data_IF_079679021488
#
_entry.id   IF_079679021488
#
_cell.length_a   1.000
_cell.length_b   1.000
_cell.length_c   1.000
_cell.angle_alpha   90.00
_cell.angle_beta   90.00
_cell.angle_gamma   90.00
#
_symmetry.space_group_name_H-M   'P 1'
#
loop_
_entity.id
_entity.type
_entity.pdbx_description
1 polymer ?
#
# COMPACT_ATOMS: atom_id res chain seq x y z
N UNK A 1 6.74 -0.36 -15.81
CA UNK A 1 5.24 -0.84 -15.39
C UNK A 1 5.70 -1.26 -13.95
N UNK A 2 4.97 -1.04 -12.77
CA UNK A 2 5.11 -1.52 -11.40
C UNK A 2 3.42 -2.06 -11.35
N UNK A 3 3.42 -3.41 -10.83
CA UNK A 3 1.79 -3.52 -10.46
C UNK A 3 1.59 -3.53 -8.98
N UNK A 4 2.71 -4.08 -8.31
CA UNK A 4 2.48 -3.99 -6.87
C UNK A 4 3.77 -3.65 -6.40
N UNK A 5 3.80 -2.79 -4.98
CA UNK A 5 4.31 -2.61 -4.21
C UNK A 5 4.70 -2.94 -2.82
N UNK A 6 5.66 -4.13 -2.79
CA UNK A 6 5.91 -5.01 -1.72
C UNK A 6 6.83 -4.12 -0.35
N UNK A 7 6.27 -4.14 0.95
CA UNK A 7 7.15 -3.11 2.25
C UNK A 7 7.07 -4.76 3.53
N UNK A 8 8.17 -4.81 4.30
CA UNK A 8 7.89 -5.60 5.45
C UNK A 8 7.55 -4.78 6.52
N UNK A 9 7.32 -3.76 6.79
CA UNK A 9 6.49 -2.90 7.87
C UNK A 9 6.04 -1.89 7.21
N UNK A 10 4.98 -1.25 7.38
CA UNK A 10 4.08 0.11 6.92
C UNK A 10 5.12 1.07 6.87
N UNK A 11 5.71 1.36 8.14
CA UNK A 11 6.95 2.01 8.26
C UNK A 11 7.80 2.55 7.98
N UNK A 12 8.05 1.34 6.67
CA UNK A 12 9.31 1.66 5.98
C UNK A 12 8.86 2.39 4.52
N UNK A 13 7.63 2.50 4.55
CA UNK A 13 7.11 3.57 3.28
C UNK A 13 7.24 4.64 3.88
N UNK A 14 6.11 4.73 4.90
CA UNK A 14 6.93 5.90 5.68
C UNK A 14 6.26 6.51 7.37
N UNK A 15 7.03 7.26 7.81
CA UNK A 15 6.83 7.84 9.27
C UNK A 15 5.74 8.22 9.12
N UNK A 16 5.20 8.91 8.53
CA UNK A 16 3.95 9.97 8.46
C UNK A 16 2.57 9.06 8.11
N UNK A 17 1.73 8.63 8.94
CA UNK A 17 0.37 8.25 8.44
C UNK A 17 -0.64 8.56 7.51
N UNK A 18 -0.32 10.11 7.28
CA UNK A 18 -0.99 10.92 6.31
C UNK A 18 -0.29 10.27 4.91
N UNK A 19 0.95 10.34 5.16
CA UNK A 19 1.57 10.05 4.03
C UNK A 19 1.22 8.96 3.16
N UNK A 20 1.61 8.07 4.22
CA UNK A 20 1.27 6.32 3.84
C UNK A 20 -0.29 6.35 3.15
N UNK A 21 -1.42 6.69 3.93
CA UNK A 21 -2.27 6.76 3.01
C UNK A 21 -2.40 7.19 1.56
N UNK A 22 -2.13 8.84 1.50
CA UNK A 22 -1.75 8.95 0.31
C UNK A 22 -1.16 8.39 -0.60
N UNK A 23 -0.50 7.95 -0.32
CA UNK A 23 0.96 6.74 -1.21
C UNK A 23 0.32 5.89 -1.91
N UNK A 24 -0.78 4.71 -0.97
CA UNK A 24 -1.73 3.98 -1.10
C UNK A 24 -2.63 4.39 -2.21
N UNK A 25 -3.47 5.20 -1.62
CA UNK A 25 -4.91 5.40 -2.33
C UNK A 25 -4.48 6.32 -3.67
N UNK A 26 -3.90 7.76 -3.12
CA UNK A 26 -3.85 8.71 -4.08
C UNK A 26 -3.01 8.49 -5.24
N UNK A 27 -1.91 7.58 -5.22
CA UNK A 27 -0.94 7.27 -5.85
C UNK A 27 -0.56 5.66 -6.31
N UNK A 28 -0.89 4.84 -5.63
CA UNK A 28 -0.49 3.17 -6.09
C UNK A 28 -1.58 3.05 -6.89
N UNK A 29 -2.83 2.59 -5.79
CA UNK A 29 -3.97 2.19 -6.43
C UNK A 29 -4.47 3.07 -7.71
N UNK A 30 -4.47 4.60 -7.47
CA UNK A 30 -4.70 5.35 -8.84
C UNK A 30 -4.50 4.55 -9.89
N UNK A 31 -3.28 4.81 -10.02
CA UNK A 31 -2.34 3.76 -10.86
C UNK A 31 -2.10 2.29 -11.32
N UNK A 32 -2.89 1.54 -10.66
CA UNK A 32 -3.42 0.34 -11.17
C UNK A 32 -2.51 -0.73 -10.24
N UNK A 33 -1.82 -0.08 -9.18
CA UNK A 33 -0.75 -0.50 -8.59
C UNK A 33 -1.15 -1.51 -7.27
N UNK A 34 -0.94 -2.67 -6.92
CA UNK A 34 -1.36 -3.28 -5.73
C UNK A 34 -0.50 -2.25 -4.46
N UNK A 35 -0.45 -2.87 -3.15
CA UNK A 35 -0.03 -2.57 -1.97
C UNK A 35 -0.27 -3.67 -1.44
N UNK A 36 1.45 -3.85 -0.45
CA UNK A 36 1.20 -5.17 0.32
C UNK A 36 2.01 -4.74 1.39
N UNK A 37 1.84 -5.02 2.57
CA UNK A 37 2.30 -5.15 3.87
C UNK A 37 2.62 -6.38 4.28
N UNK A 38 4.12 -6.40 4.57
CA UNK A 38 4.32 -8.18 5.06
C UNK A 38 3.92 -8.63 6.84
N UNK A 39 4.50 -7.36 7.53
CA UNK A 39 4.03 -7.78 8.99
C UNK A 39 2.29 -6.96 9.28
N UNK A 40 2.03 -6.19 8.95
CA UNK A 40 0.23 -5.85 8.64
C UNK A 40 -0.57 -6.91 8.13
N UNK A 41 -0.23 -7.32 7.63
CA UNK A 41 -1.43 -8.74 6.53
C UNK A 41 -1.66 -7.46 5.67
N UNK A 42 -1.61 -6.95 5.33
CA UNK A 42 -1.80 -5.62 4.64
C UNK A 42 -2.08 -5.20 3.33
N UNK A 43 -2.85 -5.82 2.49
CA UNK A 43 -3.19 -6.39 0.95
C UNK A 43 -4.30 -5.71 0.22
N UNK A 44 -3.61 -4.74 -0.33
CA UNK A 44 -4.71 -4.23 -1.19
C UNK A 44 -5.17 -4.81 -2.48
N UNK A 45 -4.59 -6.17 -2.95
CA UNK A 45 -4.61 -7.16 -3.69
C UNK A 45 -5.95 -7.84 -3.15
N UNK A 46 -6.29 -7.77 -2.01
CA UNK A 46 -7.75 -8.61 -1.54
C UNK A 46 -8.73 -7.69 -1.70
N UNK A 47 -10.25 -7.77 -1.72
CA UNK A 47 -11.19 -7.14 -1.51
C UNK A 47 -11.67 -6.99 -0.49
N UNK A 48 -10.63 -7.38 0.74
CA UNK A 48 -10.54 -6.88 1.98
C UNK A 48 -9.92 -5.29 2.24
N UNK A 49 -8.23 -5.46 1.71
CA UNK A 49 -7.49 -4.55 1.59
C UNK A 49 -7.88 -3.43 1.16
N UNK A 50 -8.87 -2.77 0.06
CA UNK A 50 -9.27 -2.11 -0.44
C UNK A 50 -10.51 -1.35 -0.15
N UNK A 51 -11.66 -2.05 1.01
CA UNK A 51 -11.93 -1.02 1.81
C UNK A 51 -11.93 -0.36 3.13
#
# INVERSE_FOLDING_TARGET
RVDCVLVYKLDRLSRSQKDTLHMIEDVFLDHGCDFVSMSENFDTSTPLGRA
#
